data_IF_374952709156
#
_entry.id   IF_374952709156
#
_cell.length_a   1.000
_cell.length_b   1.000
_cell.length_c   1.000
_cell.angle_alpha   90.00
_cell.angle_beta   90.00
_cell.angle_gamma   90.00
#
_symmetry.space_group_name_H-M   'P 1'
#
loop_
_entity.id
_entity.type
_entity.pdbx_description
1 polymer ?
#
# COMPACT_ATOMS: atom_id res chain seq x y z
N UNK A 1 2.38 20.17 -17.18
CA UNK A 1 2.37 19.26 -17.99
C UNK A 1 1.29 18.29 -16.84
N UNK A 2 0.11 17.97 -16.87
CA UNK A 2 -1.09 17.29 -15.85
C UNK A 2 -0.08 16.04 -16.40
N UNK A 3 -0.13 15.34 -14.78
CA UNK A 3 0.63 13.79 -15.10
C UNK A 3 -0.22 12.63 -15.67
N UNK A 4 -1.60 13.17 -16.30
CA UNK A 4 -2.35 11.97 -16.76
C UNK A 4 -1.95 11.67 -18.58
N UNK A 5 -1.02 12.38 -19.13
CA UNK A 5 -0.34 11.97 -20.00
C UNK A 5 0.89 11.13 -20.23
N UNK A 6 1.55 11.17 -19.00
CA UNK A 6 2.93 10.50 -19.03
C UNK A 6 2.71 9.31 -19.02
N UNK A 7 3.76 8.70 -20.09
CA UNK A 7 4.47 7.19 -20.43
C UNK A 7 4.35 6.36 -18.81
N UNK A 8 3.73 5.37 -18.59
CA UNK A 8 4.01 3.89 -17.36
C UNK A 8 5.40 3.98 -17.20
N UNK A 9 5.17 4.35 -15.69
CA UNK A 9 6.14 3.95 -14.75
C UNK A 9 6.28 2.09 -14.81
N UNK A 10 5.20 1.00 -15.10
CA UNK A 10 5.25 0.12 -14.80
C UNK A 10 5.67 -0.85 -16.09
N UNK A 11 5.74 -1.63 -15.78
CA UNK A 11 5.73 -2.93 -14.40
C UNK A 11 7.12 -2.60 -13.67
N UNK A 12 6.60 -2.83 -12.12
CA UNK A 12 7.66 -2.85 -11.03
C UNK A 12 7.96 -4.21 -11.09
N UNK A 13 9.77 -4.61 -11.49
CA UNK A 13 10.43 -5.71 -11.06
C UNK A 13 11.42 -5.89 -9.78
N UNK A 14 10.92 -6.71 -9.06
CA UNK A 14 11.98 -7.52 -8.08
C UNK A 14 12.39 -8.48 -8.22
N UNK A 15 14.15 -8.23 -8.02
CA UNK A 15 14.82 -9.65 -8.52
C UNK A 15 15.78 -9.89 -7.25
N UNK A 16 15.51 -10.85 -6.84
CA UNK A 16 16.00 -11.43 -5.35
C UNK A 16 16.56 -10.31 -4.26
N UNK A 17 15.46 -9.49 -4.14
CA UNK A 17 15.31 -8.33 -2.71
C UNK A 17 16.15 -8.58 -1.71
N UNK A 18 16.50 -8.73 -1.17
CA UNK A 18 16.54 -8.69 0.92
C UNK A 18 16.81 -7.67 1.16
N UNK A 19 16.34 -7.64 2.45
CA UNK A 19 16.79 -6.61 3.74
C UNK A 19 17.41 -6.75 4.88
N UNK A 20 18.32 -6.69 5.49
CA UNK A 20 18.90 -6.99 6.77
C UNK A 20 19.36 -5.55 7.80
N UNK A 21 18.85 -5.84 8.37
CA UNK A 21 19.52 -5.27 9.80
C UNK A 21 20.19 -5.36 10.84
N UNK A 22 21.45 -5.17 10.65
CA UNK A 22 22.42 -6.12 11.72
C UNK A 22 22.36 -7.40 10.99
N UNK A 23 22.22 -8.42 12.02
CA UNK A 23 22.07 -9.77 11.43
C UNK A 23 20.83 -10.12 11.42
N UNK A 24 19.95 -9.74 11.55
CA UNK A 24 18.68 -10.11 11.26
C UNK A 24 18.60 -9.79 9.56
N UNK A 25 17.96 -10.90 8.71
CA UNK A 25 17.04 -10.62 7.41
C UNK A 25 15.92 -10.30 8.09
N UNK A 26 15.72 -9.60 7.37
CA UNK A 26 14.05 -8.77 7.85
C UNK A 26 12.90 -9.30 6.38
N UNK A 27 13.67 -8.82 5.08
CA UNK A 27 13.01 -9.31 4.07
C UNK A 27 14.49 -10.63 3.05
N UNK A 28 13.90 -11.39 2.38
CA UNK A 28 14.83 -12.57 2.06
C UNK A 28 14.22 -13.20 0.68
N UNK A 29 15.32 -12.65 -0.40
CA UNK A 29 15.40 -12.98 -1.69
C UNK A 29 14.12 -13.18 -2.42
N UNK A 30 13.25 -11.52 -2.06
CA UNK A 30 11.99 -11.99 -3.19
C UNK A 30 11.82 -11.79 -4.40
N UNK A 31 11.72 -12.04 -5.34
CA UNK A 31 11.88 -11.77 -6.94
C UNK A 31 10.18 -12.13 -7.27
N UNK A 32 9.55 -10.77 -8.00
CA UNK A 32 8.08 -11.01 -8.30
C UNK A 32 7.97 -10.03 -9.65
N UNK A 33 7.03 -9.52 -10.10
CA UNK A 33 6.56 -8.43 -10.70
C UNK A 33 5.44 -7.51 -10.63
N UNK A 34 5.13 -6.56 -10.69
CA UNK A 34 3.51 -5.79 -9.72
C UNK A 34 3.85 -5.71 -11.52
N UNK A 35 2.19 -6.00 -11.92
CA UNK A 35 2.15 -5.11 -13.59
C UNK A 35 1.00 -4.42 -13.23
N UNK A 36 0.65 -3.51 -14.24
CA UNK A 36 -0.62 -2.14 -14.11
C UNK A 36 -1.80 -2.73 -14.09
N UNK A 37 -2.65 -1.52 -13.25
CA UNK A 37 -4.04 -1.94 -13.62
C UNK A 37 -4.84 -2.67 -12.59
N UNK A 38 -4.39 -3.66 -11.62
CA UNK A 38 -4.74 -4.54 -10.68
C UNK A 38 -4.98 -4.27 -8.92
N UNK A 39 -5.45 -4.09 -8.38
CA UNK A 39 -5.31 -4.26 -6.59
C UNK A 39 -4.71 -5.49 -6.24
N UNK A 40 -3.34 -5.22 -5.94
CA UNK A 40 -2.53 -6.28 -5.38
C UNK A 40 -2.20 -6.25 -4.11
N UNK A 41 -3.26 -7.23 -3.03
CA UNK A 41 -2.98 -7.60 -1.64
C UNK A 41 -1.87 -8.06 -1.47
N UNK A 42 -1.27 -7.39 -0.20
CA UNK A 42 0.11 -8.43 -0.05
C UNK A 42 -0.80 -8.60 1.84
N UNK A 43 -1.04 -10.11 1.98
CA UNK A 43 -1.58 -9.88 3.35
C UNK A 43 -0.31 -11.28 4.17
N UNK A 44 -0.66 -12.01 5.45
CA UNK A 44 -0.06 -12.52 5.72
C UNK A 44 0.26 -12.26 7.45
N UNK A 45 0.80 -12.94 8.27
CA UNK A 45 0.97 -12.75 9.86
C UNK A 45 1.48 -11.14 10.37
N UNK A 46 1.63 -10.42 11.39
CA UNK A 46 2.61 -9.74 12.09
C UNK A 46 3.43 -9.72 11.93
N UNK A 47 4.38 -9.35 11.63
CA UNK A 47 6.05 -9.06 11.24
C UNK A 47 6.66 -10.29 10.30
N UNK A 48 5.77 -10.10 9.40
CA UNK A 48 5.83 -10.72 8.17
C UNK A 48 6.36 -10.19 7.26
N UNK A 49 6.75 -8.85 7.12
CA UNK A 49 7.52 -8.00 6.44
C UNK A 49 6.85 -7.46 5.50
N UNK A 50 5.30 -7.20 5.13
CA UNK A 50 4.68 -6.70 4.48
C UNK A 50 4.82 -5.14 4.20
N UNK A 51 4.81 -4.39 5.36
CA UNK A 51 5.33 -3.10 5.20
C UNK A 51 6.50 -2.69 4.95
N UNK A 52 7.27 -3.74 4.70
CA UNK A 52 9.10 -2.95 4.49
C UNK A 52 8.91 -3.28 3.29
N UNK A 53 8.04 -4.31 3.08
CA UNK A 53 8.35 -4.42 1.00
C UNK A 53 7.33 -3.36 0.32
N UNK A 54 6.34 -2.76 1.15
CA UNK A 54 6.00 -1.41 0.52
C UNK A 54 6.75 -0.62 0.69
N UNK A 55 7.34 -0.75 1.57
CA UNK A 55 8.60 0.92 1.73
C UNK A 55 9.60 0.64 0.66
N UNK A 56 10.17 -0.63 0.60
CA UNK A 56 11.41 -1.11 -0.60
C UNK A 56 10.53 -0.38 -2.15
N UNK A 57 9.82 -1.07 -2.26
CA UNK A 57 9.00 -0.70 -4.10
C UNK A 57 8.39 0.42 -3.95
N UNK A 58 8.29 1.68 -3.05
CA UNK A 58 8.28 2.69 -3.05
C UNK A 58 10.08 3.69 -3.29
N UNK A 59 10.75 2.92 -2.91
CA UNK A 59 12.15 3.43 -2.21
C UNK A 59 12.17 3.77 -1.17
N UNK A 60 11.17 3.97 -0.30
CA UNK A 60 12.07 4.97 1.17
C UNK A 60 12.46 3.63 2.08
N UNK A 61 13.13 2.90 1.51
CA UNK A 61 14.00 2.16 1.70
C UNK A 61 15.08 1.35 0.59
N UNK A 62 16.06 1.56 1.06
CA UNK A 62 17.14 0.12 -0.15
C UNK A 62 17.28 -0.70 0.16
N UNK A 63 17.49 -1.80 -1.11
CA UNK A 63 17.15 -2.88 -0.24
C UNK A 63 19.12 -3.31 0.19
N UNK A 64 19.27 -4.45 1.13
CA UNK A 64 20.69 -4.70 1.17
C UNK A 64 21.20 -5.68 -0.11
N UNK A 65 20.36 -6.20 -0.59
CA UNK A 65 20.79 -6.79 -1.61
C UNK A 65 19.30 -7.22 -2.59
N UNK A 66 20.52 -7.37 -4.10
CA UNK A 66 19.02 -7.56 -5.05
C UNK A 66 18.90 -5.88 -5.93
N UNK A 67 18.23 -6.39 -6.43
CA UNK A 67 17.52 -4.95 -7.34
C UNK A 67 15.77 -4.43 -7.48
N UNK A 68 15.10 -3.72 -7.11
CA UNK A 68 14.08 -2.91 -7.66
C UNK A 68 14.03 -2.32 -8.87
N UNK A 69 13.50 -2.24 -10.18
CA UNK A 69 13.84 -1.70 -11.81
C UNK A 69 12.05 -1.42 -11.90
N UNK A 70 11.86 -0.06 -12.11
CA UNK A 70 10.61 0.24 -12.93
C UNK A 70 10.96 0.10 -14.30
N UNK A 71 10.21 -0.86 -15.25
CA UNK A 71 10.43 -0.87 -16.54
C UNK A 71 10.07 0.16 -17.69
N UNK A 72 8.85 0.98 -17.11
CA UNK A 72 8.02 1.57 -18.20
C UNK A 72 8.95 2.96 -18.44
N UNK A 73 8.34 3.88 -19.69
CA UNK A 73 9.15 4.44 -20.08
C UNK A 73 9.72 5.96 -19.44
N UNK A 74 8.37 6.18 -18.34
CA UNK A 74 8.98 7.04 -17.38
C UNK A 74 9.52 6.51 -15.76
N UNK A 75 10.30 5.54 -15.60
CA UNK A 75 11.03 4.72 -14.75
C UNK A 75 12.00 5.46 -14.57
N UNK A 76 12.45 6.79 -14.88
CA UNK A 76 14.00 7.21 -14.84
C UNK A 76 13.41 7.87 -13.45
N UNK A 77 12.42 8.57 -13.00
CA UNK A 77 11.90 9.25 -11.68
C UNK A 77 10.74 8.61 -11.34
N UNK A 78 10.49 7.27 -10.86
CA UNK A 78 9.62 6.91 -10.34
C UNK A 78 9.16 7.80 -9.15
N UNK A 79 9.59 8.35 -8.72
CA UNK A 79 8.91 9.25 -7.04
C UNK A 79 7.85 10.55 -7.70
N UNK A 80 7.92 10.93 -8.72
CA UNK A 80 6.62 11.83 -9.11
C UNK A 80 5.56 10.96 -9.71
N UNK A 81 5.82 9.87 -9.50
CA UNK A 81 4.45 8.97 -10.38
C UNK A 81 4.12 8.04 -8.92
N UNK A 82 4.26 8.06 -7.58
CA UNK A 82 3.93 7.04 -7.10
C UNK A 82 3.60 8.17 -5.67
N UNK A 83 2.64 7.60 -4.99
CA UNK A 83 2.55 7.94 -3.69
C UNK A 83 2.33 6.48 -2.89
N UNK A 84 2.28 7.34 -1.54
CA UNK A 84 2.16 6.33 0.17
C UNK A 84 1.80 6.92 0.84
N UNK A 85 0.25 6.28 1.40
CA UNK A 85 -0.20 6.31 2.29
C UNK A 85 0.06 5.37 3.73
N UNK A 86 0.25 5.36 4.75
CA UNK A 86 0.73 5.23 5.96
C UNK A 86 -0.10 4.34 7.11
N UNK A 87 -0.43 3.48 7.74
CA UNK A 87 -1.39 2.77 8.87
C UNK A 87 -1.05 4.28 9.90
N UNK A 88 -0.37 5.29 9.78
CA UNK A 88 -0.51 6.25 10.57
C UNK A 88 -0.29 7.35 9.89
N UNK A 89 -1.55 8.33 9.47
CA UNK A 89 -0.64 9.39 8.46
C UNK A 89 -0.42 10.15 9.30
N UNK A 90 0.92 10.86 8.79
CA UNK A 90 1.00 12.12 9.67
C UNK A 90 0.37 13.63 8.82
N UNK A 91 -0.53 14.23 10.00
CA UNK A 91 -0.87 15.34 9.29
C UNK A 91 -0.41 16.62 10.05
N UNK A 92 -0.18 17.61 8.76
CA UNK A 92 0.53 18.81 9.16
C UNK A 92 -0.65 20.02 9.57
N UNK A 93 0.06 20.44 10.60
CA UNK A 93 -0.48 21.62 11.45
C UNK A 93 -1.34 22.95 10.50
N UNK A 94 -1.77 22.70 10.12
CA UNK A 94 -2.74 23.21 8.49
C UNK A 94 -3.70 23.11 8.63
N UNK A 95 -5.04 23.47 8.49
CA UNK A 95 -6.36 23.25 7.78
C UNK A 95 -6.26 22.12 6.59
N UNK A 96 -7.59 21.16 6.55
CA UNK A 96 -7.23 20.19 5.50
C UNK A 96 -6.94 20.12 4.00
N UNK A 97 -7.34 21.21 4.34
CA UNK A 97 -7.39 22.12 2.65
C UNK A 97 -6.21 22.19 1.97
N UNK A 98 -5.26 23.30 3.33
CA UNK A 98 -3.73 23.42 3.11
C UNK A 98 -2.51 22.30 3.24
N UNK A 99 -3.50 20.88 3.65
CA UNK A 99 -2.90 19.88 3.89
C UNK A 99 -2.40 19.21 2.41
N UNK A 100 -3.54 19.36 1.54
CA UNK A 100 -3.46 18.99 -0.20
C UNK A 100 -2.50 19.99 -0.84
N UNK A 101 -3.31 21.22 -0.66
CA UNK A 101 -2.52 22.61 -1.11
C UNK A 101 -0.66 22.28 -1.09
N UNK A 102 -0.28 22.05 -0.14
CA UNK A 102 1.08 21.69 0.44
C UNK A 102 1.50 20.28 -0.70
N UNK A 103 0.85 19.40 -0.72
CA UNK A 103 1.16 18.31 -1.43
C UNK A 103 1.38 18.19 -2.65
N UNK A 104 0.53 19.69 -3.30
CA UNK A 104 0.50 19.66 -4.61
C UNK A 104 1.93 20.57 -5.27
N UNK A 105 2.02 21.82 -4.15
CA UNK A 105 3.16 22.85 -4.07
C UNK A 105 4.33 22.07 -4.16
N UNK A 106 4.70 21.01 -3.44
CA UNK A 106 6.04 20.37 -3.21
C UNK A 106 5.91 19.60 -4.75
N UNK A 107 5.19 19.06 -5.61
CA UNK A 107 5.45 18.50 -6.71
C UNK A 107 5.11 19.87 -7.62
N UNK A 108 5.20 20.89 -7.19
CA UNK A 108 5.56 22.21 -8.75
C UNK A 108 4.35 22.15 -9.02
N UNK A 109 3.13 21.84 -8.78
CA UNK A 109 1.71 22.03 -9.65
C UNK A 109 1.59 23.79 -9.84
N UNK A 110 1.35 24.28 -11.02
CA UNK A 110 0.98 25.51 -11.26
C UNK A 110 -0.66 25.41 -10.13
N UNK A 111 -0.25 27.43 -9.39
CA UNK A 111 -0.78 27.39 -8.55
C UNK A 111 -2.57 27.89 -9.12
N UNK A 112 -2.85 28.61 -9.83
CA UNK A 112 -3.96 28.23 -10.90
C UNK A 112 -4.87 27.05 -11.12
N UNK A 113 -3.90 25.55 -11.34
CA UNK A 113 -4.84 24.06 -11.19
C UNK A 113 -4.74 23.61 -9.99
N UNK A 114 -4.18 24.14 -8.68
CA UNK A 114 -4.23 23.37 -7.48
C UNK A 114 -6.11 23.92 -6.70
N UNK A 115 -6.32 24.96 -7.28
CA UNK A 115 -7.98 25.08 -6.59
C UNK A 115 -8.74 23.94 -7.01
N UNK A 116 -8.74 23.61 -8.15
CA UNK A 116 -9.84 22.69 -8.70
C UNK A 116 -9.23 20.88 -8.42
N UNK A 117 -8.06 21.08 -8.37
CA UNK A 117 -7.22 19.31 -7.78
C UNK A 117 -7.54 19.17 -6.56
N UNK A 118 -7.64 20.61 -5.19
CA UNK A 118 -7.93 20.61 -3.80
C UNK A 118 -9.23 19.93 -3.92
N UNK A 119 -10.48 21.03 -4.61
CA UNK A 119 -11.93 20.61 -4.79
C UNK A 119 -12.18 19.56 -4.95
N UNK A 120 -11.79 18.69 -6.08
CA UNK A 120 -12.14 17.58 -6.96
C UNK A 120 -11.37 16.42 -5.52
N UNK A 121 -10.15 16.89 -4.84
CA UNK A 121 -9.47 15.50 -3.98
C UNK A 121 -10.41 15.73 -2.46
N UNK A 122 -10.99 17.07 -2.09
CA UNK A 122 -12.11 16.86 -0.71
C UNK A 122 -13.50 16.01 -0.86
N UNK A 123 -14.05 16.54 -2.33
CA UNK A 123 -15.08 16.08 -3.00
C UNK A 123 -15.08 14.29 -2.98
N UNK A 124 -14.39 14.04 -3.49
CA UNK A 124 -13.81 12.21 -3.55
C UNK A 124 -13.84 11.82 -1.69
N UNK A 125 -13.22 12.70 -1.06
CA UNK A 125 -12.54 11.96 0.02
C UNK A 125 -13.82 12.04 1.14
N UNK A 126 -14.76 12.75 0.66
CA UNK A 126 -16.30 13.41 1.43
C UNK A 126 -15.75 14.69 2.84
N UNK A 127 -14.67 15.01 2.49
CA UNK A 127 -13.93 16.19 3.13
C UNK A 127 -13.81 17.42 3.04
N UNK A 128 -15.55 18.21 2.37
CA UNK A 128 -15.98 19.70 2.02
C UNK A 128 -16.05 20.27 3.22
N UNK A 129 -17.09 19.70 4.26
CA UNK A 129 -17.28 20.09 4.87
C UNK A 129 -16.17 20.35 5.88
N UNK A 130 -15.21 20.06 5.65
CA UNK A 130 -13.93 19.96 7.00
C UNK A 130 -12.59 20.86 6.18
N UNK A 131 -13.30 21.40 5.00
CA UNK A 131 -12.06 22.08 4.35
C UNK A 131 -11.04 22.90 4.82
N UNK A 132 -11.71 23.87 5.96
CA UNK A 132 -10.93 24.69 7.00
C UNK A 132 -10.95 24.68 7.98
N UNK A 133 -11.23 23.24 8.64
CA UNK A 133 -10.98 22.31 9.94
C UNK A 133 -9.31 22.04 9.97
N UNK A 134 -8.42 22.44 11.35
CA UNK A 134 -7.49 22.05 11.31
C UNK A 134 -7.59 20.33 11.32
N UNK A 135 -6.23 19.91 10.45
CA UNK A 135 -6.00 18.64 10.20
C UNK A 135 -5.89 17.68 11.77
N UNK A 136 -5.29 18.20 12.73
CA UNK A 136 -5.01 17.29 14.06
C UNK A 136 -5.88 17.45 14.65
N UNK A 137 -7.50 17.99 14.26
CA UNK A 137 -8.65 17.66 14.99
C UNK A 137 -9.63 17.05 14.61
N UNK A 138 -9.14 16.85 12.94
CA UNK A 138 -9.84 15.19 12.65
C UNK A 138 -9.84 14.01 13.30
N UNK A 139 -10.85 12.99 13.31
CA UNK A 139 -10.83 11.90 13.81
C UNK A 139 -9.95 10.69 13.26
N UNK A 140 -9.52 9.69 13.64
CA UNK A 140 -8.73 9.05 12.55
C UNK A 140 -9.26 8.41 11.33
N UNK A 141 -10.31 8.36 10.91
CA UNK A 141 -10.88 7.99 9.96
C UNK A 141 -10.88 8.65 8.80
N UNK A 142 -11.31 10.14 9.18
CA UNK A 142 -11.23 11.21 8.72
C UNK A 142 -9.53 12.00 8.37
N UNK A 143 -8.49 11.58 9.21
CA UNK A 143 -7.08 11.81 9.05
C UNK A 143 -6.65 10.89 7.99
N UNK A 144 -6.64 9.52 7.42
CA UNK A 144 -6.99 8.66 6.53
C UNK A 144 -7.68 9.11 5.48
N UNK A 145 -8.68 9.54 4.94
CA UNK A 145 -9.07 10.03 4.02
C UNK A 145 -8.85 10.83 3.70
N UNK A 146 -7.91 11.85 4.39
CA UNK A 146 -6.95 13.05 4.26
C UNK A 146 -6.13 12.81 3.61
N UNK A 147 -4.89 11.93 4.14
CA UNK A 147 -3.79 11.46 3.57
C UNK A 147 -4.20 10.61 1.98
N UNK A 148 -5.50 9.78 1.80
CA UNK A 148 -5.70 9.33 0.24
C UNK A 148 -5.75 10.81 -0.53
N UNK A 149 -6.64 11.85 0.39
CA UNK A 149 -7.31 12.87 -0.90
C UNK A 149 -5.76 13.24 -1.00
N UNK A 150 -5.37 13.47 -0.34
CA UNK A 150 -3.58 14.38 -0.29
C UNK A 150 -2.66 13.09 -1.99
N UNK A 151 -3.08 11.70 -1.38
CA UNK A 151 -2.27 10.62 -2.83
C UNK A 151 -3.15 10.98 -4.16
N UNK A 152 -4.53 11.39 -3.98
CA UNK A 152 -5.25 11.35 -4.94
C UNK A 152 -4.83 12.86 -6.01
N UNK A 153 -4.71 13.71 -5.52
CA UNK A 153 -4.88 15.13 -5.71
C UNK A 153 -3.69 15.09 -6.54
N UNK A 154 -2.32 13.90 -6.20
CA UNK A 154 -0.98 14.33 -6.88
C UNK A 154 -1.26 13.35 -8.22
N UNK A 155 -2.39 12.62 -8.89
CA UNK A 155 -3.06 11.26 -9.43
C UNK A 155 -1.80 10.90 -9.76
N UNK A 156 -1.39 9.88 -9.11
CA UNK A 156 0.09 8.95 -8.89
C UNK A 156 -0.69 7.70 -9.80
N UNK A 157 0.55 7.08 -10.52
CA UNK A 157 0.10 5.92 -11.21
C UNK A 157 -0.20 4.37 -10.54
N UNK A 158 0.72 4.56 -9.40
CA UNK A 158 1.14 3.27 -8.41
C UNK A 158 0.94 4.13 -6.98
N UNK A 159 -0.07 3.48 -5.96
CA UNK A 159 -0.57 3.93 -4.65
C UNK A 159 -0.33 3.28 -3.58
N UNK A 160 1.03 3.15 -2.87
CA UNK A 160 0.83 1.90 -1.71
C UNK A 160 0.36 2.58 -0.93
N UNK A 161 -0.48 1.53 -0.10
CA UNK A 161 -1.30 1.26 1.36
C UNK A 161 -0.67 0.53 2.35
N UNK A 162 -0.31 1.23 3.27
CA UNK A 162 0.01 0.49 4.52
C UNK A 162 -1.02 0.53 5.73
N UNK A 163 -1.66 -0.59 5.70
CA UNK A 163 -3.07 -1.33 6.28
C UNK A 163 -3.50 0.24 6.78
N UNK A 164 -4.76 0.93 5.26
CA UNK A 164 -5.14 1.84 5.51
C UNK A 164 -6.06 1.89 6.34
N UNK A 165 -6.77 1.18 6.63
CA UNK A 165 -8.10 1.22 7.14
C UNK A 165 -7.88 0.25 9.20
N UNK A 166 -6.46 0.04 9.51
CA UNK A 166 -6.49 -0.35 10.84
C UNK A 166 -6.83 0.45 11.96
N UNK A 167 -8.00 -0.41 12.45
CA UNK A 167 -8.11 0.56 14.12
C UNK A 167 -9.08 1.85 13.59
N UNK A 168 -9.81 1.30 12.14
CA UNK A 168 -11.15 2.50 11.80
C UNK A 168 -12.06 1.45 11.97
N UNK A 169 -13.32 1.82 12.12
CA UNK A 169 -14.77 1.54 12.80
C UNK A 169 -15.48 1.13 10.99
N UNK A 170 -16.26 0.40 10.90
CA UNK A 170 -17.08 -0.31 9.94
C UNK A 170 -17.15 0.71 8.57
N UNK A 171 -17.98 1.74 9.24
CA UNK A 171 -18.92 2.83 7.91
C UNK A 171 -17.49 3.21 7.47
N UNK A 172 -16.49 4.17 8.21
CA UNK A 172 -15.70 4.36 7.57
C UNK A 172 -14.97 4.09 6.88
N UNK A 173 -14.52 2.43 7.31
CA UNK A 173 -13.59 1.75 6.48
C UNK A 173 -14.12 1.95 4.93
N UNK A 174 -15.69 1.11 5.00
CA UNK A 174 -16.37 1.39 3.64
C UNK A 174 -15.80 2.84 2.72
N UNK A 175 -16.11 3.59 3.37
CA UNK A 175 -16.11 5.13 2.48
C UNK A 175 -14.49 5.06 2.28
N UNK A 176 -13.49 4.22 3.11
CA UNK A 176 -11.96 4.37 2.38
C UNK A 176 -11.53 3.84 1.48
N UNK A 177 -12.38 2.20 1.47
CA UNK A 177 -12.23 1.36 0.20
C UNK A 177 -12.81 1.86 -1.03
N UNK A 178 -14.10 2.46 -0.91
CA UNK A 178 -14.76 2.99 -2.09
C UNK A 178 -13.74 4.40 -3.00
N UNK A 179 -13.30 4.86 -1.39
CA UNK A 179 -12.03 5.68 -2.59
C UNK A 179 -11.21 5.06 -3.21
N UNK A 180 -10.20 4.18 -2.31
CA UNK A 180 -9.06 3.20 -3.04
C UNK A 180 -9.42 2.84 -4.72
N UNK A 181 -11.07 2.31 -4.47
CA UNK A 181 -11.67 1.61 -5.85
C UNK A 181 -11.89 2.77 -6.79
N UNK A 182 -12.46 3.75 -6.23
CA UNK A 182 -12.32 4.76 -7.45
C UNK A 182 -11.15 5.25 -8.21
N UNK A 183 -10.21 5.50 -6.85
CA UNK A 183 -8.78 5.45 -7.88
C UNK A 183 -8.21 4.87 -8.54
N UNK A 184 -8.25 3.55 -8.48
CA UNK A 184 -8.13 2.03 -9.47
C UNK A 184 -9.26 2.66 -10.31
N UNK A 185 -10.33 2.47 -10.43
CA UNK A 185 -10.88 3.09 -11.43
C UNK A 185 -10.24 4.51 -12.41
N UNK A 186 -9.92 4.90 -11.82
CA UNK A 186 -8.93 5.80 -12.81
C UNK A 186 -7.89 5.77 -13.18
N UNK A 187 -7.26 4.17 -12.99
CA UNK A 187 -5.85 3.92 -13.73
C UNK A 187 -5.12 3.60 -12.64
N UNK A 188 -5.01 4.41 -11.28
CA UNK A 188 -3.87 3.90 -10.35
C UNK A 188 -3.37 2.44 -10.01
N UNK A 189 -2.49 2.12 -10.14
CA UNK A 189 -2.60 0.64 -9.77
C UNK A 189 -2.36 0.77 -7.84
N UNK A 190 -2.59 -0.33 -7.63
CA UNK A 190 -3.07 0.04 -5.81
C UNK A 190 -2.22 -0.95 -5.34
N UNK A 191 -1.45 -1.04 -4.69
CA UNK A 191 -0.72 -1.85 -4.05
C UNK A 191 -0.86 -1.95 -2.41
N UNK A 192 -1.98 -2.82 -1.42
CA UNK A 192 -2.17 -2.50 -0.15
C UNK A 192 -1.52 -3.72 0.10
N UNK A 193 -1.65 -3.56 1.98
CA UNK A 193 -1.13 -4.75 2.76
C UNK A 193 -2.25 -4.60 4.17
N UNK A 194 -2.71 -5.51 4.15
CA UNK A 194 -3.41 -5.52 5.09
C UNK A 194 -3.70 -6.86 5.96
N UNK A 195 -4.10 -7.07 7.40
CA UNK A 195 -4.07 -8.38 7.87
C UNK A 195 -5.95 -8.73 7.99
N UNK A 196 -6.59 -7.71 7.23
CA UNK A 196 -8.04 -8.34 7.03
C UNK A 196 -8.59 -8.97 6.04
N UNK A 197 -8.44 -10.61 6.39
CA UNK A 197 -8.95 -11.07 5.24
C UNK A 197 -10.53 -10.59 4.40
N UNK A 198 -11.23 -10.12 4.93
CA UNK A 198 -12.47 -9.60 4.16
C UNK A 198 -12.51 -8.44 3.53
N UNK A 199 -11.73 -7.83 4.23
CA UNK A 199 -11.50 -6.24 2.94
C UNK A 199 -10.38 -7.00 2.01
N UNK A 200 -9.20 -7.83 2.07
CA UNK A 200 -8.49 -9.00 1.35
C UNK A 200 -9.52 -9.50 0.17
N UNK A 201 -10.38 -10.04 0.90
CA UNK A 201 -11.56 -10.46 -0.14
C UNK A 201 -12.19 -9.49 -1.69
N UNK A 202 -12.86 -8.60 -0.78
CA UNK A 202 -13.38 -7.49 -1.70
C UNK A 202 -12.48 -6.68 -2.07
N UNK A 203 -11.60 -6.32 -2.33
CA UNK A 203 -10.45 -5.28 -2.80
C UNK A 203 -10.01 -5.96 -3.70
N UNK A 204 -8.58 -7.41 -3.47
CA UNK A 204 -7.81 -8.08 -4.30
C UNK A 204 -8.11 -8.78 -5.62
N UNK A 205 -7.83 -8.07 -6.75
CA UNK A 205 -7.65 -8.56 -8.22
C UNK A 205 -6.35 -9.67 -7.99
N UNK A 206 -5.45 -9.56 -7.25
CA UNK A 206 -4.41 -10.55 -6.52
C UNK A 206 -3.51 -10.28 -5.23
N UNK A 207 -3.13 -11.66 -5.03
CA UNK A 207 -2.44 -11.72 -3.46
C UNK A 207 -1.20 -12.00 -3.69
N UNK A 208 -0.50 -11.37 -2.95
CA UNK A 208 0.92 -11.98 -2.26
C UNK A 208 0.79 -12.19 -1.04
N UNK A 209 1.08 -13.68 -0.65
CA UNK A 209 1.17 -14.29 0.88
C UNK A 209 2.09 -14.14 1.43
N UNK A 210 2.75 -13.54 2.29
CA UNK A 210 4.10 -12.73 2.84
C UNK A 210 4.08 -14.04 4.19
N UNK A 211 5.11 -14.54 4.23
CA UNK A 211 5.70 -15.21 5.88
C UNK A 211 6.83 -15.69 6.27
N UNK A 212 7.27 -14.47 7.51
CA UNK A 212 8.94 -14.65 7.64
C UNK A 212 10.10 -13.84 7.02
N UNK A 213 9.42 -12.98 6.18
CA UNK A 213 10.31 -12.00 5.21
C UNK A 213 10.47 -12.85 3.61
N UNK A 214 9.95 -13.43 3.47
CA UNK A 214 9.23 -14.14 2.08
C UNK A 214 7.91 -13.96 1.50
N UNK A 215 7.92 -13.77 0.34
CA UNK A 215 6.85 -14.06 -0.89
C UNK A 215 6.44 -15.57 -0.73
N UNK A 216 5.67 -16.18 -0.61
CA UNK A 216 5.23 -17.68 -0.20
C UNK A 216 4.49 -18.07 -1.01
N UNK A 217 3.83 -17.31 -1.69
CA UNK A 217 2.52 -17.49 -2.92
C UNK A 217 2.05 -16.06 -3.09
N UNK A 218 2.20 -16.11 -4.63
CA UNK A 218 1.42 -14.95 -5.54
C UNK A 218 0.55 -15.72 -6.75
N UNK A 219 -0.93 -15.31 -6.58
CA UNK A 219 -1.43 -15.47 -7.85
C UNK A 219 -2.73 -14.77 -7.72
N UNK A 220 -3.65 -14.83 -8.77
CA UNK A 220 -4.91 -14.11 -8.67
C UNK A 220 -5.70 -14.30 -7.61
N UNK A 221 -6.62 -13.60 -6.61
CA UNK A 221 -7.19 -13.35 -5.73
C UNK A 221 -8.34 -14.39 -5.90
N UNK A 222 -9.54 -15.06 -6.40
CA UNK A 222 -9.90 -16.12 -7.03
C UNK A 222 -9.49 -17.67 -6.47
N UNK A 223 -8.39 -17.75 -7.20
CA UNK A 223 -7.69 -18.85 -6.66
C UNK A 223 -7.00 -18.62 -5.52
N UNK A 224 -6.17 -17.81 -5.16
CA UNK A 224 -6.03 -17.29 -3.86
C UNK A 224 -6.89 -17.65 -2.72
N UNK A 225 -8.16 -17.50 -2.75
CA UNK A 225 -9.17 -17.83 -1.68
C UNK A 225 -9.91 -18.74 -1.71
N UNK A 226 -9.88 -19.57 -2.71
CA UNK A 226 -10.58 -20.73 -3.59
C UNK A 226 -9.49 -21.91 -2.91
N UNK A 227 -8.53 -21.90 -3.11
CA UNK A 227 -7.91 -22.90 -1.75
C UNK A 227 -5.87 -22.77 -2.56
N UNK A 228 -5.12 -22.13 -1.69
CA UNK A 228 -3.66 -21.26 -1.69
C UNK A 228 -3.40 -22.88 -2.07
N UNK A 229 -2.00 -22.68 -3.12
CA UNK A 229 -1.31 -23.91 -3.32
C UNK A 229 0.01 -23.60 -1.70
N UNK A 230 -0.01 -23.16 -1.32
CA UNK A 230 1.37 -22.87 -0.02
C UNK A 230 0.38 -23.32 1.39
N UNK A 231 0.91 -24.58 1.47
CA UNK A 231 -0.05 -25.08 3.08
C UNK A 231 0.21 -23.77 3.98
N UNK A 232 0.82 -22.72 4.47
CA UNK A 232 1.39 -21.97 5.36
C UNK A 232 -0.02 -21.00 5.40
N UNK A 233 -0.20 -20.26 3.50
CA UNK A 233 -1.72 -20.02 3.04
C UNK A 233 -2.23 -20.37 3.77
N UNK A 234 -2.54 -21.83 3.23
CA UNK A 234 -3.98 -22.33 3.67
C UNK A 234 -4.27 -22.50 5.13
N UNK A 235 -3.45 -22.26 5.92
CA UNK A 235 -3.61 -22.42 7.83
C UNK A 235 -3.72 -21.13 8.10
N UNK A 236 -3.25 -20.17 7.04
CA UNK A 236 -3.77 -18.45 7.58
C UNK A 236 -4.87 -18.03 7.59
N UNK A 237 -5.36 -18.74 6.13
CA UNK A 237 -6.95 -18.80 6.10
C UNK A 237 -7.77 -19.08 6.95
N UNK A 238 -7.42 -20.37 7.43
CA UNK A 238 -8.65 -20.88 8.19
C UNK A 238 -7.83 -20.37 9.67
N UNK A 239 -7.04 -19.43 9.39
CA UNK A 239 -6.98 -18.72 10.87
C UNK A 239 -6.15 -19.46 12.08
N UNK A 240 -5.50 -20.17 11.92
CA UNK A 240 -4.52 -21.65 12.35
C UNK A 240 -3.01 -20.59 12.46
N UNK A 241 -2.90 -20.71 13.81
CA UNK A 241 -1.55 -20.02 14.68
C UNK A 241 -0.04 -20.51 13.84
N UNK A 242 0.66 -19.93 12.99
CA UNK A 242 1.81 -20.33 11.81
C UNK A 242 2.66 -20.34 13.18
N UNK A 243 2.83 -19.95 14.15
CA UNK A 243 3.97 -20.05 14.91
C UNK A 243 4.14 -21.78 15.58
N UNK A 244 3.26 -22.16 15.65
CA UNK A 244 3.46 -23.81 16.12
C UNK A 244 3.84 -24.84 15.61
N UNK A 245 3.85 -24.77 14.12
CA UNK A 245 4.68 -25.94 13.44
C UNK A 245 5.96 -25.86 13.53
N UNK A 246 6.86 -25.63 14.34
CA UNK A 246 7.98 -26.43 14.55
C UNK A 246 7.96 -27.82 13.67
N UNK A 247 8.66 -28.24 13.00
CA UNK A 247 8.94 -29.73 12.44
C UNK A 247 8.69 -30.88 13.57
N UNK A 248 7.89 -31.71 13.62
CA UNK A 248 7.47 -32.60 13.98
C UNK A 248 8.96 -33.52 13.99
N UNK A 249 9.56 -33.18 14.61
CA UNK A 249 11.13 -33.85 14.66
C UNK A 249 12.60 -33.77 15.45
N UNK A 250 12.11 -32.64 16.35
CA UNK A 250 13.11 -32.62 17.20
C UNK A 250 12.34 -32.36 19.01
N UNK A 251 12.18 -32.94 19.74
CA UNK A 251 11.78 -33.58 20.72
C UNK A 251 13.02 -32.97 22.18
N UNK A 252 13.82 -32.03 22.12
CA UNK A 252 14.61 -32.41 23.17
C UNK A 252 13.97 -30.92 23.87
N UNK A 253 13.62 -31.76 25.05
CA UNK A 253 13.20 -31.23 26.30
C UNK A 253 14.78 -30.41 27.34
N UNK A 254 15.47 -29.41 27.09
CA UNK A 254 16.08 -29.48 28.24
C UNK A 254 15.65 -28.47 28.84
N UNK A 255 15.44 -28.73 30.37
CA UNK A 255 15.43 -27.92 32.13
C UNK A 255 15.93 -26.61 31.89
#
# INVERSE_FOLDING_TARGET
MILADAASILPLELKNVSLHTGQKRLIKDISCTLEAEDITVVIGPNGAGKSLLLRLCHGLLTPTSGSIVWHGAAGRNPSLFQAMVFQRPVMLRRSVRANIDFALSLRKVPRHLRHDLIEEALHRAGLNRFAQTPALVLSFGEQQRLALARSWALRPQVLFLDEPTASIDPAATHVIEEVILAMRKEGTKIVMCTHDLGQARRLADEVMFMYRGRLREKSPAETFFAGPKNDLAQAFLRGELLWWRRRSGECRVDL
#
